data_IF_283188380596
#
_entry.id   IF_283188380596
#
_cell.length_a   1.000
_cell.length_b   1.000
_cell.length_c   1.000
_cell.angle_alpha   90.00
_cell.angle_beta   90.00
_cell.angle_gamma   90.00
#
_symmetry.space_group_name_H-M   'P 1'
#
loop_
_entity.id
_entity.type
_entity.pdbx_description
1 polymer ?
#
# COMPACT_ATOMS: atom_id res chain seq x y z
N UNK A 1 0.72 18.95 -16.53
CA UNK A 1 -0.07 18.75 -15.99
C UNK A 1 -0.41 18.91 -15.80
N UNK A 2 -0.25 18.84 -16.64
CA UNK A 2 -0.63 19.50 -15.22
C UNK A 2 -1.05 19.00 -14.28
N UNK A 3 -0.46 19.67 -12.86
CA UNK A 3 -0.12 18.37 -11.79
C UNK A 3 -1.37 18.47 -10.92
N UNK A 4 -1.59 17.69 -10.66
CA UNK A 4 -2.72 17.14 -9.56
C UNK A 4 -2.04 17.71 -8.28
N UNK A 5 -2.24 18.76 -7.73
CA UNK A 5 -1.77 18.88 -6.52
C UNK A 5 -2.75 18.69 -5.49
N UNK A 6 -3.61 18.72 -5.96
CA UNK A 6 -4.75 17.87 -4.71
C UNK A 6 -4.38 15.87 -4.23
N UNK A 7 -3.38 15.64 -4.36
CA UNK A 7 -3.04 13.99 -4.09
C UNK A 7 -4.30 13.65 -2.96
N UNK A 8 -5.18 13.17 -3.00
CA UNK A 8 -5.43 12.14 -2.02
C UNK A 8 -4.69 11.17 -1.27
N UNK A 9 -5.39 10.92 0.19
CA UNK A 9 -4.38 10.30 1.13
C UNK A 9 -5.58 9.76 1.78
N UNK A 10 -5.64 8.09 1.80
CA UNK A 10 -6.40 7.62 3.04
C UNK A 10 -5.15 7.13 3.98
N UNK A 11 -6.32 6.86 4.97
CA UNK A 11 -5.91 6.38 6.58
C UNK A 11 -6.54 5.18 6.68
N UNK A 12 -5.81 4.28 7.17
CA UNK A 12 -5.98 2.94 7.62
C UNK A 12 -5.60 3.08 8.86
N UNK A 13 -6.32 2.32 10.02
CA UNK A 13 -5.82 1.81 11.24
C UNK A 13 -5.67 0.49 11.72
N UNK A 14 -5.37 0.02 12.11
CA UNK A 14 -5.48 -1.54 12.52
C UNK A 14 -4.51 -1.96 13.62
N UNK A 15 -5.73 -2.52 14.88
CA UNK A 15 -4.85 -2.79 15.93
C UNK A 15 -4.85 -4.13 16.01
N UNK A 16 -3.51 -4.55 16.37
CA UNK A 16 -3.18 -6.06 16.53
C UNK A 16 -2.46 -6.32 17.77
N UNK A 17 -3.40 -6.90 18.69
CA UNK A 17 -2.49 -7.29 20.40
C UNK A 17 -3.23 -5.59 21.00
N UNK A 18 -1.99 -5.08 21.59
CA UNK A 18 -1.81 -4.25 22.53
C UNK A 18 -1.17 -2.77 21.69
N UNK A 19 -0.78 -3.00 20.63
CA UNK A 19 -0.29 -1.98 19.65
C UNK A 19 -1.44 -1.58 18.49
N UNK A 20 -1.33 -0.27 18.19
CA UNK A 20 -1.92 0.64 16.76
C UNK A 20 -1.21 0.66 15.67
N UNK A 21 -1.30 0.15 14.44
CA UNK A 21 -0.93 0.83 13.31
C UNK A 21 -1.57 1.62 12.84
N UNK A 22 -1.06 2.68 12.01
CA UNK A 22 -1.75 3.66 11.33
C UNK A 22 -1.32 4.15 10.12
N UNK A 23 -1.93 3.44 9.02
CA UNK A 23 -1.15 3.75 7.20
C UNK A 23 -1.81 4.90 6.76
N UNK A 24 -0.90 6.07 6.15
CA UNK A 24 -1.72 6.54 5.91
C UNK A 24 -1.18 6.59 4.37
N UNK A 25 -1.40 6.46 3.00
CA UNK A 25 -0.97 5.78 1.89
C UNK A 25 -2.12 6.79 0.65
N UNK A 26 -1.39 7.06 -0.38
CA UNK A 26 -1.82 7.49 -1.77
C UNK A 26 -2.43 6.25 -2.31
N UNK A 27 -3.41 6.58 -3.66
CA UNK A 27 -3.66 5.42 -4.37
C UNK A 27 -2.64 5.09 -4.93
N UNK A 28 -1.43 5.69 -5.20
CA UNK A 28 -0.70 4.61 -6.33
C UNK A 28 -0.31 3.25 -6.49
N UNK A 29 -0.25 2.52 -5.19
CA UNK A 29 -0.80 1.21 -5.12
C UNK A 29 -1.36 0.79 -5.28
N UNK A 30 -2.41 1.37 -5.25
CA UNK A 30 -3.85 0.58 -4.72
C UNK A 30 -4.12 0.50 -6.52
N UNK A 31 -3.78 1.61 -7.32
CA UNK A 31 -4.15 2.00 -8.51
C UNK A 31 -2.91 1.37 -9.80
N UNK A 32 -2.03 0.86 -9.32
CA UNK A 32 -0.97 -0.14 -9.94
C UNK A 32 -1.58 -0.83 -10.95
N UNK A 33 -1.50 -1.00 -12.41
CA UNK A 33 -2.08 -2.40 -13.39
C UNK A 33 -1.05 -3.34 -13.35
N UNK A 34 -1.27 -4.33 -13.11
CA UNK A 34 -0.30 -5.61 -12.86
C UNK A 34 -1.20 -6.57 -12.83
N UNK A 35 -0.79 -7.77 -12.65
CA UNK A 35 -1.16 -9.34 -12.62
C UNK A 35 -1.32 -9.94 -13.98
N UNK A 36 -1.64 -10.98 -13.65
CA UNK A 36 -2.16 -11.67 -15.33
C UNK A 36 -2.92 -11.41 -16.02
N UNK A 37 -4.36 -10.19 -15.61
CA UNK A 37 -5.27 -9.81 -16.07
C UNK A 37 -4.72 -8.58 -16.81
N UNK A 38 -3.97 -7.94 -16.02
CA UNK A 38 -3.12 -5.82 -16.26
C UNK A 38 -4.31 -5.35 -15.57
N UNK A 39 -4.98 -5.74 -14.48
CA UNK A 39 -5.96 -4.77 -13.63
C UNK A 39 -5.40 -4.39 -12.92
N UNK A 40 -5.85 -3.09 -12.13
CA UNK A 40 -5.07 -2.56 -10.64
C UNK A 40 -5.88 -3.66 -9.75
N UNK A 41 -4.71 -2.93 -8.54
CA UNK A 41 -4.15 -3.67 -7.36
C UNK A 41 -5.57 -3.64 -6.60
N UNK A 42 -6.03 -2.49 -6.59
CA UNK A 42 -7.49 -2.11 -5.86
C UNK A 42 -6.91 -2.07 -4.26
N UNK A 43 -7.77 -1.12 -3.76
CA UNK A 43 -7.84 -0.67 -2.45
C UNK A 43 -8.01 -1.82 -1.67
N UNK A 44 -9.39 -2.69 -1.89
CA UNK A 44 -9.02 -3.71 -1.10
C UNK A 44 -8.44 -4.92 -1.07
N UNK A 45 -7.81 -4.66 -1.67
CA UNK A 45 -6.39 -5.82 -2.16
C UNK A 45 -5.22 -5.19 -1.29
N UNK A 46 -5.20 -4.04 -1.09
CA UNK A 46 -4.35 -3.72 -0.76
C UNK A 46 -4.31 -3.13 0.98
N UNK A 47 -5.60 -3.45 1.50
CA UNK A 47 -5.92 -3.36 3.22
C UNK A 47 -5.88 -4.75 3.18
N UNK A 48 -6.56 -5.78 2.36
CA UNK A 48 -6.08 -7.28 3.21
C UNK A 48 -4.73 -7.13 3.45
N UNK A 49 -3.55 -7.03 1.66
CA UNK A 49 -2.10 -7.33 2.10
C UNK A 49 -1.95 -6.57 3.90
N UNK A 50 -2.23 -5.38 3.88
CA UNK A 50 -1.90 -4.80 5.41
C UNK A 50 -2.34 -5.33 6.70
N UNK A 51 -3.45 -6.03 6.37
CA UNK A 51 -4.35 -6.61 7.99
C UNK A 51 -3.41 -8.34 7.44
N UNK A 52 -3.05 -8.78 6.97
CA UNK A 52 -2.62 -10.15 6.94
C UNK A 52 -1.21 -10.09 7.22
N UNK A 53 -0.22 -8.89 6.88
CA UNK A 53 0.89 -8.41 7.57
C UNK A 53 0.79 -8.20 8.72
N UNK A 54 -0.03 -7.47 9.74
CA UNK A 54 -0.24 -7.20 10.94
C UNK A 54 0.76 -6.84 11.85
N UNK A 55 1.05 -8.35 12.14
CA UNK A 55 1.69 -9.11 13.16
C UNK A 55 3.37 -9.10 12.93
N UNK A 56 3.80 -8.63 11.71
CA UNK A 56 5.32 -8.18 11.36
C UNK A 56 5.50 -7.05 12.09
N UNK A 57 6.86 -6.60 12.11
CA UNK A 57 7.39 -5.71 12.06
C UNK A 57 7.00 -4.81 11.46
N UNK A 58 7.14 -3.56 11.48
CA UNK A 58 7.18 -2.66 10.50
C UNK A 58 8.29 -2.51 9.38
N UNK A 59 9.55 -2.69 9.54
CA UNK A 59 10.39 -3.17 8.62
C UNK A 59 10.17 -4.29 7.89
N UNK A 60 9.85 -5.72 8.15
CA UNK A 60 9.70 -6.95 7.42
C UNK A 60 7.90 -6.37 6.85
N UNK A 61 7.37 -5.41 7.51
CA UNK A 61 6.08 -5.21 6.58
C UNK A 61 6.65 -4.13 5.34
N UNK A 62 7.41 -3.53 5.52
CA UNK A 62 7.90 -2.32 4.35
C UNK A 62 8.16 -3.47 3.23
N UNK A 63 9.12 -4.45 3.57
CA UNK A 63 10.16 -5.25 2.68
C UNK A 63 8.58 -6.27 1.61
N UNK A 64 7.57 -6.43 2.86
CA UNK A 64 6.54 -7.47 2.22
C UNK A 64 5.64 -6.04 1.12
N UNK A 65 5.33 -5.04 1.16
CA UNK A 65 4.72 -4.58 0.23
C UNK A 65 5.17 -4.11 -0.83
N UNK A 66 6.93 -3.86 -0.51
CA UNK A 66 8.01 -3.30 -1.55
C UNK A 66 7.23 -4.40 -2.67
N UNK A 67 7.88 -5.87 -1.86
CA UNK A 67 7.88 -7.07 -2.39
C UNK A 67 6.43 -7.40 -3.67
N UNK A 68 5.51 -7.29 -3.25
CA UNK A 68 3.85 -7.59 -3.46
C UNK A 68 3.90 -6.14 -5.08
N UNK A 69 4.53 -4.87 -4.50
CA UNK A 69 3.88 -4.11 -5.37
C UNK A 69 4.90 -4.37 -6.67
N UNK A 70 5.91 -4.53 -6.40
CA UNK A 70 6.76 -5.25 -7.75
C UNK A 70 6.44 -6.01 -8.31
N UNK A 71 6.15 -7.28 -7.86
CA UNK A 71 5.79 -8.73 -8.48
C UNK A 71 4.40 -8.19 -8.51
N UNK A 72 3.57 -7.29 -8.49
CA UNK A 72 2.02 -6.82 -9.13
C UNK A 72 2.40 -6.55 -10.10
N UNK A 73 3.05 -5.48 -10.24
CA UNK A 73 3.77 -4.61 -11.76
C UNK A 73 4.39 -5.05 -12.75
N UNK A 74 5.53 -6.25 -11.97
CA UNK A 74 5.92 -6.61 -13.26
C UNK A 74 6.74 -5.79 -14.30
N UNK A 75 6.10 -5.90 -15.60
CA UNK A 75 6.90 -5.17 -16.64
C UNK A 75 5.98 -4.03 -16.91
N UNK A 76 4.91 -3.61 -16.20
CA UNK A 76 4.12 -2.53 -16.45
C UNK A 76 4.49 -1.21 -16.11
N UNK A 77 4.42 -0.52 -16.97
CA UNK A 77 4.79 0.79 -16.37
C UNK A 77 3.78 1.55 -14.58
N UNK A 78 5.17 2.02 -14.22
CA UNK A 78 4.33 2.50 -12.70
C UNK A 78 3.13 3.77 -12.96
N UNK A 79 2.49 3.39 -12.45
CA UNK A 79 1.14 4.50 -12.82
C UNK A 79 1.39 6.07 -12.46
N UNK A 80 1.92 5.70 -11.01
CA UNK A 80 1.77 6.95 -10.36
C UNK A 80 2.54 6.68 -9.04
N UNK A 81 3.16 7.95 -8.27
CA UNK A 81 4.25 7.56 -7.42
C UNK A 81 3.47 7.02 -6.34
N UNK A 82 3.95 6.19 -5.27
CA UNK A 82 3.67 5.49 -4.28
C UNK A 82 4.30 5.62 -3.36
N UNK A 83 3.08 6.22 -1.96
CA UNK A 83 3.35 6.48 -0.44
C UNK A 83 2.88 5.89 0.11
N UNK A 84 3.47 5.38 1.14
CA UNK A 84 2.70 4.61 1.92
C UNK A 84 3.61 4.77 3.64
N UNK A 85 2.80 5.38 3.75
CA UNK A 85 3.50 5.82 5.62
C UNK A 85 3.12 4.98 6.56
N UNK A 86 3.83 4.08 7.54
CA UNK A 86 2.90 3.46 8.52
C UNK A 86 3.60 4.06 9.60
N UNK A 87 2.75 3.91 10.70
CA UNK A 87 2.94 4.55 12.63
C UNK A 87 2.68 3.42 13.34
N UNK A 88 3.54 3.20 14.23
CA UNK A 88 3.02 2.52 15.53
C UNK A 88 3.21 3.07 16.40
N UNK A 89 2.19 2.86 16.88
CA UNK A 89 1.46 3.14 18.50
C UNK A 89 1.40 2.24 19.47
N UNK A 90 1.83 2.66 20.48
CA UNK A 90 1.87 2.00 21.71
C UNK A 90 0.95 2.13 22.62
#
# INVERSE_FOLDING_TARGET
>A
NQYNTKKQFDLHEIRYKKETKIYLFSDGFQDQFGGKLGKKFMKKRFRELIYETRGESMQEQRKILVNEFYAWKNEEDQTDDVIVIGLLLD
#
